data_IF_622903692014
#
_entry.id   IF_622903692014
#
_cell.length_a   1.000
_cell.length_b   1.000
_cell.length_c   1.000
_cell.angle_alpha   90.00
_cell.angle_beta   90.00
_cell.angle_gamma   90.00
#
_symmetry.space_group_name_H-M   'P 1'
#
loop_
_entity.id
_entity.type
_entity.pdbx_description
1 polymer ?
#
# COMPACT_ATOMS: atom_id res chain seq x y z
N UNK A 1 13.43 -3.45 15.18
CA UNK A 1 12.80 -2.80 13.81
C UNK A 1 12.90 -3.87 12.97
N UNK A 2 12.01 -3.98 12.28
CA UNK A 2 11.56 -4.79 11.30
C UNK A 2 12.31 -4.96 9.82
N UNK A 3 12.32 -5.42 9.29
CA UNK A 3 13.48 -5.44 7.49
C UNK A 3 12.47 -4.85 6.37
N UNK A 4 13.01 -4.63 5.33
CA UNK A 4 11.74 -4.13 4.63
C UNK A 4 10.68 -5.14 3.72
N UNK A 5 10.90 -6.43 4.37
CA UNK A 5 10.11 -7.91 3.61
C UNK A 5 8.95 -8.07 4.37
N UNK A 6 9.32 -7.48 5.97
CA UNK A 6 8.21 -7.59 6.95
C UNK A 6 7.41 -6.35 6.89
N UNK A 7 8.26 -5.49 6.28
CA UNK A 7 7.26 -3.86 6.25
C UNK A 7 6.45 -4.08 5.08
N UNK A 8 6.77 -4.71 3.93
CA UNK A 8 6.16 -5.01 2.95
C UNK A 8 5.02 -6.07 2.95
N UNK A 9 5.14 -6.71 4.09
CA UNK A 9 4.13 -7.87 4.41
C UNK A 9 2.96 -6.88 5.14
N UNK A 10 3.19 -6.06 6.08
CA UNK A 10 2.29 -4.61 6.95
C UNK A 10 1.93 -4.48 5.88
N UNK A 11 2.42 -3.42 4.70
CA UNK A 11 1.71 -2.72 3.58
C UNK A 11 0.52 -4.02 3.18
N UNK A 12 1.13 -4.81 2.78
CA UNK A 12 0.04 -5.81 1.69
C UNK A 12 -1.20 -6.02 2.81
N UNK A 13 -1.21 -6.48 3.99
CA UNK A 13 -1.74 -6.88 5.02
C UNK A 13 -2.89 -5.67 5.26
N UNK A 14 -2.32 -4.07 5.12
CA UNK A 14 -2.66 -3.13 5.58
C UNK A 14 -4.17 -2.83 4.21
N UNK A 15 -3.38 -2.73 2.67
CA UNK A 15 -4.14 -3.00 1.70
C UNK A 15 -5.02 -3.68 1.55
N UNK A 16 -5.22 -5.17 1.55
CA UNK A 16 -5.99 -5.71 1.33
C UNK A 16 -6.84 -5.67 2.80
N UNK A 17 -7.22 -5.21 3.78
CA UNK A 17 -8.56 -4.68 4.59
C UNK A 17 -8.48 -3.49 4.19
N UNK A 18 -7.94 -2.40 3.24
CA UNK A 18 -8.80 -1.74 2.85
C UNK A 18 -9.44 -1.67 1.75
N UNK A 19 -9.25 -2.41 0.51
CA UNK A 19 -9.61 -2.64 -1.16
C UNK A 19 -10.66 -3.99 -0.42
N UNK A 20 -10.36 -4.72 0.72
CA UNK A 20 -11.34 -5.98 0.61
C UNK A 20 -10.48 -7.37 0.21
N UNK A 21 -10.62 -8.39 1.09
CA UNK A 21 -9.68 -9.31 1.01
C UNK A 21 -10.36 -10.65 -0.31
N UNK A 22 -11.33 -10.18 -0.79
CA UNK A 22 -11.51 -10.89 -2.06
C UNK A 22 -11.48 -10.23 -3.48
N UNK A 23 -11.90 -9.07 -3.11
CA UNK A 23 -10.88 -8.24 -4.65
C UNK A 23 -9.67 -7.87 -4.57
N UNK A 24 -8.93 -7.99 -2.92
CA UNK A 24 -7.35 -8.26 -3.29
C UNK A 24 -6.67 -9.47 -3.88
N UNK A 25 -7.39 -10.49 -3.71
CA UNK A 25 -7.15 -11.54 -4.07
C UNK A 25 -7.44 -11.92 -5.19
N UNK A 26 -8.22 -11.50 -6.05
CA UNK A 26 -8.61 -11.44 -7.44
C UNK A 26 -8.02 -10.82 -8.30
N UNK A 27 -6.85 -10.09 -7.76
CA UNK A 27 -6.35 -8.92 -8.44
C UNK A 27 -5.07 -8.71 -8.28
N UNK A 28 -4.48 -9.25 -6.81
CA UNK A 28 -3.06 -8.89 -6.61
C UNK A 28 -1.75 -9.65 -7.70
N UNK A 29 -1.95 -10.81 -8.35
CA UNK A 29 -1.55 -11.14 -9.54
C UNK A 29 -0.86 -10.63 -10.82
N UNK A 30 -2.11 -9.67 -10.94
CA UNK A 30 -1.77 -8.26 -12.00
C UNK A 30 -1.33 -7.28 -11.05
N UNK A 31 -1.62 -6.95 -10.22
CA UNK A 31 -0.79 -5.62 -9.33
C UNK A 31 0.37 -5.13 -9.57
N UNK A 32 0.37 -3.96 -10.12
CA UNK A 32 1.82 -3.17 -10.04
C UNK A 32 2.64 -2.53 -8.90
N UNK A 33 3.71 -3.26 -8.38
CA UNK A 33 4.37 -2.82 -7.07
C UNK A 33 5.70 -1.39 -7.05
N UNK A 34 5.66 -0.52 -6.31
CA UNK A 34 6.79 0.11 -6.19
C UNK A 34 7.30 0.46 -4.99
N UNK A 35 8.81 0.33 -4.58
CA UNK A 35 8.59 0.76 -3.11
C UNK A 35 9.97 1.37 -3.16
N UNK A 36 10.56 2.26 -1.90
CA UNK A 36 11.56 2.78 -1.90
C UNK A 36 12.73 2.05 -1.84
N UNK A 37 13.56 1.98 -2.46
CA UNK A 37 14.98 1.41 -2.90
C UNK A 37 16.58 1.39 -2.45
N UNK A 38 16.29 2.98 -1.37
CA UNK A 38 17.51 3.61 -0.54
C UNK A 38 17.70 2.19 -0.09
N UNK A 39 19.18 2.40 -0.11
CA UNK A 39 20.02 1.37 0.81
C UNK A 39 20.59 2.37 2.02
N UNK A 40 19.99 3.29 2.83
CA UNK A 40 19.71 3.78 3.91
C UNK A 40 18.75 3.02 4.97
N UNK A 41 19.02 3.27 5.96
CA UNK A 41 17.51 2.55 7.21
C UNK A 41 16.67 3.28 7.39
N UNK A 42 15.66 3.93 6.82
CA UNK A 42 14.63 4.39 6.53
C UNK A 42 13.82 3.50 7.63
N UNK A 43 13.44 4.49 8.75
CA UNK A 43 12.28 4.03 9.81
C UNK A 43 11.12 4.21 8.84
N UNK A 44 10.40 4.83 8.41
CA UNK A 44 9.44 4.83 7.40
C UNK A 44 9.60 4.60 6.11
N UNK A 45 9.54 3.24 5.62
CA UNK A 45 9.50 3.08 4.41
C UNK A 45 7.87 2.98 3.66
N UNK A 46 8.36 3.46 2.06
CA UNK A 46 7.25 3.87 1.46
C UNK A 46 6.79 2.82 0.33
N UNK A 47 5.59 2.36 0.03
CA UNK A 47 5.03 0.95 -0.77
C UNK A 47 3.89 1.57 -1.51
N UNK A 48 3.88 1.34 -2.77
CA UNK A 48 2.77 1.76 -3.63
C UNK A 48 1.92 0.27 -4.08
N UNK A 49 1.15 0.28 -4.44
CA UNK A 49 0.50 -0.85 -5.01
C UNK A 49 -0.46 -0.66 -5.67
N UNK A 50 -0.52 -0.95 -7.05
CA UNK A 50 -1.78 -0.76 -7.82
C UNK A 50 -2.38 -1.55 -8.17
N UNK A 51 -3.68 -1.77 -8.34
CA UNK A 51 -4.54 -3.09 -8.82
C UNK A 51 -4.89 -2.70 -10.47
N UNK A 52 -4.88 -3.43 -11.49
CA UNK A 52 -5.26 -3.64 -12.57
C UNK A 52 -5.44 -2.94 -13.22
N UNK A 53 -6.15 -3.18 -14.73
CA UNK A 53 -6.77 -2.36 -15.45
C UNK A 53 -5.60 -1.09 -16.04
N UNK A 54 -4.42 -1.84 -16.17
CA UNK A 54 -2.84 -1.13 -16.62
C UNK A 54 -3.20 -0.51 -18.11
N UNK A 55 -4.04 -0.80 -18.82
CA UNK A 55 -4.44 -0.18 -19.70
C UNK A 55 -4.53 1.37 -20.21
N UNK A 56 -4.55 1.88 -18.89
CA UNK A 56 -4.42 3.46 -18.57
C UNK A 56 -2.63 3.70 -18.91
N UNK A 57 -2.04 4.19 -19.68
CA UNK A 57 -0.89 4.58 -19.45
C UNK A 57 -0.46 5.87 -18.59
N UNK A 58 -1.63 6.43 -18.39
CA UNK A 58 -1.39 7.78 -17.74
C UNK A 58 -1.64 8.00 -16.20
N UNK A 59 -0.67 6.59 -15.31
CA UNK A 59 -0.84 6.68 -14.41
C UNK A 59 -2.11 7.31 -13.31
N UNK A 60 -3.02 6.61 -14.03
CA UNK A 60 -4.59 6.81 -12.79
C UNK A 60 -4.51 5.71 -13.05
N UNK A 61 -4.32 5.01 -11.91
CA UNK A 61 -4.77 3.46 -10.96
C UNK A 61 -6.03 4.01 -10.88
N UNK A 62 -7.26 3.36 -11.33
CA UNK A 62 -8.69 2.81 -10.31
C UNK A 62 -8.78 2.57 -9.55
N UNK A 63 -7.43 1.35 -9.25
CA UNK A 63 -7.54 0.94 -7.44
C UNK A 63 -6.40 1.57 -7.21
N UNK A 64 -6.05 1.95 -5.86
CA UNK A 64 -4.38 1.93 -5.79
C UNK A 64 -4.15 1.99 -3.93
N UNK A 65 -2.91 1.76 -3.56
CA UNK A 65 -2.73 2.70 -2.13
C UNK A 65 -1.43 2.40 -2.09
N UNK A 66 -1.13 3.74 -1.38
CA UNK A 66 0.27 4.49 -1.04
C UNK A 66 0.34 4.44 0.25
N UNK A 67 1.29 3.69 0.88
CA UNK A 67 1.34 3.72 2.44
C UNK A 67 2.64 3.86 2.84
N UNK A 68 2.77 3.93 4.15
CA UNK A 68 4.14 4.46 4.81
C UNK A 68 4.02 3.39 6.07
N UNK A 69 5.19 2.47 6.03
CA UNK A 69 5.16 1.68 7.10
C UNK A 69 6.54 2.07 8.15
N UNK A 70 5.99 2.30 9.36
CA UNK A 70 7.15 2.94 10.91
C UNK A 70 7.41 1.76 10.80
N UNK A 71 9.25 1.16 10.12
CA UNK A 71 9.57 0.04 10.83
C UNK A 71 9.94 -0.35 12.21
N UNK A 72 10.06 0.98 13.11
CA UNK A 72 10.09 0.26 14.39
C UNK A 72 8.88 0.14 15.51
N UNK A 73 7.76 0.94 14.70
CA UNK A 73 6.53 0.47 15.80
C UNK A 73 5.45 -0.28 14.59
N UNK A 74 5.67 -0.74 13.70
CA UNK A 74 5.38 -1.46 12.66
C UNK A 74 3.42 -1.14 12.28
N UNK A 75 3.73 0.35 12.61
CA UNK A 75 2.64 0.82 12.38
C UNK A 75 1.99 1.00 10.52
N UNK A 76 0.86 1.07 10.01
CA UNK A 76 0.92 1.69 8.65
C UNK A 76 -0.24 2.94 8.67
N UNK A 77 0.74 3.84 7.63
CA UNK A 77 0.10 5.26 7.73
C UNK A 77 -0.62 5.17 5.95
N UNK A 78 -1.51 5.13 5.99
CA UNK A 78 -2.35 5.44 4.11
C UNK A 78 -1.82 6.87 3.96
N UNK A 79 -1.21 7.17 2.95
CA UNK A 79 -0.42 8.47 2.38
C UNK A 79 -1.51 9.23 1.46
N UNK A 80 -2.20 8.06 0.48
CA UNK A 80 -3.15 8.01 -0.40
C UNK A 80 -3.88 6.86 -0.82
N UNK A 81 -5.15 6.85 -0.91
CA UNK A 81 -5.77 5.43 -1.98
C UNK A 81 -6.81 5.78 -2.48
N UNK A 82 -7.16 5.02 -3.69
CA UNK A 82 -8.48 4.55 -4.29
C UNK A 82 -9.09 3.18 -3.90
N UNK A 83 -10.36 3.14 -3.58
CA UNK A 83 -11.22 2.00 -3.43
C UNK A 83 -11.60 1.26 -4.82
N UNK A 84 -11.83 0.27 -4.87
CA UNK A 84 -13.10 -0.09 -5.59
C UNK A 84 -14.00 0.19 -5.81
N UNK A 85 -14.74 1.09 -5.15
CA UNK A 85 -15.42 1.76 -5.31
C UNK A 85 -15.39 3.27 -5.98
N UNK A 86 -14.47 3.70 -6.05
CA UNK A 86 -13.74 4.62 -6.66
C UNK A 86 -13.20 6.23 -5.18
N UNK A 87 -13.79 5.44 -4.64
CA UNK A 87 -13.19 6.85 -3.29
C UNK A 87 -11.61 6.54 -3.07
N UNK A 88 -11.41 8.27 -3.09
CA UNK A 88 -9.78 8.72 -3.05
C UNK A 88 -10.16 9.26 -1.67
N UNK A 89 -9.42 9.47 -1.08
CA UNK A 89 -8.53 10.93 -0.10
C UNK A 89 -7.59 10.96 0.18
N UNK A 90 -8.10 12.63 -0.01
CA UNK A 90 -6.68 13.69 -0.48
C UNK A 90 -5.66 13.98 0.79
N UNK A 91 -5.91 13.36 2.38
CA UNK A 91 -5.36 13.01 3.26
C UNK A 91 -5.15 12.05 3.72
N UNK A 92 -3.66 11.83 4.33
CA UNK A 92 -3.28 10.32 5.06
C UNK A 92 -4.57 10.15 6.19
N UNK A 93 -4.60 8.82 5.94
CA UNK A 93 -5.58 8.76 7.50
C UNK A 93 -5.32 8.36 8.55
N UNK A 94 -5.56 8.06 9.71
CA UNK A 94 -4.83 7.61 11.08
C UNK A 94 -3.83 5.98 10.44
N UNK A 95 -2.64 6.42 11.41
CA UNK A 95 -1.84 5.08 11.12
C UNK A 95 -2.94 3.64 11.60
N UNK A 96 -2.87 2.23 11.11
CA UNK A 96 -3.32 1.49 11.06
C UNK A 96 -2.13 0.50 12.05
N UNK A 97 -2.39 0.02 13.19
CA UNK A 97 -1.79 -0.81 13.43
C UNK A 97 -2.22 -2.76 13.78
N UNK A 98 -0.92 -3.32 13.75
CA UNK A 98 -1.08 -4.66 13.12
C UNK A 98 -0.75 -5.79 14.23
N UNK A 99 -0.88 -4.70 15.68
CA UNK A 99 -0.18 -5.22 17.09
C UNK A 99 -1.28 -6.64 17.75
#
# INVERSE_FOLDING_TARGET
MINKEEAKVDALVAIANLVGLDYFRAHIEKACESYQTDDYDDVDWEYFLGFDDIEDESDNWKVFARVSVNRETEQVTFLDYKTPDGHRMDKPIKPISFA
#
